data_IF_892508731776
#
_entry.id   IF_892508731776
#
_cell.length_a   1.000
_cell.length_b   1.000
_cell.length_c   1.000
_cell.angle_alpha   90.00
_cell.angle_beta   90.00
_cell.angle_gamma   90.00
#
_symmetry.space_group_name_H-M   'P 1'
#
loop_
_entity.id
_entity.type
_entity.pdbx_description
1 polymer ?
#
# COMPACT_ATOMS: atom_id res chain seq x y z
N UNK A 1 8.76 5.89 -7.21
CA UNK A 1 10.16 4.55 -6.14
C UNK A 1 10.51 5.13 -4.94
N UNK A 2 9.69 5.93 -3.93
CA UNK A 2 9.99 6.69 -2.66
C UNK A 2 10.60 5.97 -2.05
N UNK A 3 11.76 5.68 -1.49
CA UNK A 3 13.16 5.40 -0.79
C UNK A 3 12.81 6.34 0.69
N UNK A 4 12.21 5.27 2.04
CA UNK A 4 12.79 5.80 3.47
C UNK A 4 13.60 5.82 3.83
N UNK A 5 14.43 6.81 4.57
CA UNK A 5 15.67 6.70 5.49
C UNK A 5 15.41 6.97 6.74
N UNK A 6 14.49 6.20 7.45
CA UNK A 6 14.81 5.75 8.94
C UNK A 6 16.01 5.90 9.58
N UNK A 7 16.94 5.71 8.95
CA UNK A 7 18.76 5.43 9.31
C UNK A 7 19.69 5.36 9.01
N UNK A 8 19.20 5.60 7.58
CA UNK A 8 20.20 5.78 6.27
C UNK A 8 21.47 7.34 6.59
N UNK A 9 22.85 6.92 6.88
CA UNK A 9 23.07 8.28 6.82
C UNK A 9 23.53 8.18 5.20
N UNK A 10 23.45 9.46 4.35
CA UNK A 10 23.32 10.09 3.14
C UNK A 10 25.43 10.03 3.31
N UNK A 11 25.86 8.97 3.16
CA UNK A 11 27.41 9.58 3.03
C UNK A 11 27.84 10.43 2.32
N UNK A 12 27.23 11.13 1.22
CA UNK A 12 27.45 11.92 0.41
C UNK A 12 26.73 12.35 -0.61
N UNK A 13 25.49 13.82 0.12
CA UNK A 13 25.22 14.60 -0.57
C UNK A 13 26.14 15.88 -1.12
N UNK A 14 25.53 16.53 -1.86
CA UNK A 14 26.48 17.38 -2.93
C UNK A 14 26.23 18.91 -3.23
N UNK A 15 26.40 19.76 -2.57
CA UNK A 15 26.27 21.25 -3.55
C UNK A 15 26.91 21.38 -5.04
N UNK A 16 26.33 21.41 -5.98
CA UNK A 16 26.76 21.75 -6.94
C UNK A 16 27.22 23.10 -7.05
N UNK A 17 28.45 23.09 -7.43
CA UNK A 17 29.91 24.00 -7.40
C UNK A 17 29.96 24.60 -9.29
N UNK A 18 29.68 25.47 -9.69
CA UNK A 18 30.72 26.25 -11.16
C UNK A 18 31.88 26.37 -10.91
N UNK A 19 32.96 25.99 -11.11
CA UNK A 19 34.43 26.41 -10.56
C UNK A 19 34.96 26.80 -11.61
N UNK A 20 35.33 28.23 -11.61
CA UNK A 20 36.14 29.15 -13.25
C UNK A 20 37.83 28.65 -12.71
N UNK A 21 38.14 27.57 -12.96
CA UNK A 21 39.29 26.75 -13.49
C UNK A 21 39.99 25.92 -14.48
N UNK A 22 41.05 26.06 -14.97
CA UNK A 22 41.50 25.63 -15.91
C UNK A 22 41.50 24.12 -15.51
N UNK A 23 40.43 23.37 -15.90
CA UNK A 23 40.85 21.81 -16.02
C UNK A 23 39.23 21.46 -15.97
N UNK A 24 38.96 19.84 -15.65
CA UNK A 24 37.20 19.32 -15.60
C UNK A 24 36.54 19.92 -14.55
N UNK A 25 35.37 20.71 -14.91
CA UNK A 25 35.03 20.86 -13.68
C UNK A 25 34.37 19.85 -13.01
N UNK A 26 34.62 20.22 -11.60
CA UNK A 26 34.29 19.33 -10.41
C UNK A 26 32.40 18.97 -10.39
N UNK A 27 32.12 17.92 -10.87
CA UNK A 27 30.50 17.66 -10.79
C UNK A 27 29.79 17.50 -10.20
N UNK A 28 30.87 17.74 -8.14
CA UNK A 28 30.14 17.23 -7.09
C UNK A 28 31.16 18.50 -6.07
N UNK A 29 30.47 19.20 -5.74
CA UNK A 29 31.22 19.66 -4.63
C UNK A 29 30.84 19.42 -2.81
N UNK A 30 30.43 20.40 -2.10
CA UNK A 30 31.12 19.77 -0.80
C UNK A 30 29.71 18.93 -0.24
N UNK A 31 30.06 17.64 0.52
CA UNK A 31 29.54 16.71 1.12
C UNK A 31 28.54 17.62 1.93
N UNK A 32 27.35 17.65 2.09
CA UNK A 32 26.20 17.77 3.33
C UNK A 32 25.70 16.77 4.08
N UNK A 33 25.96 16.63 5.65
CA UNK A 33 25.43 15.88 6.81
C UNK A 33 23.65 16.40 6.83
N UNK A 34 22.79 15.39 6.03
CA UNK A 34 21.79 16.03 6.63
C UNK A 34 20.94 15.67 8.09
N UNK A 35 21.58 15.26 8.54
CA UNK A 35 21.41 15.24 10.44
C UNK A 35 21.82 16.04 11.43
N UNK A 36 22.79 17.20 10.16
CA UNK A 36 23.18 18.27 11.25
C UNK A 36 21.98 19.56 11.06
N UNK A 37 21.81 19.56 9.40
CA UNK A 37 20.56 20.42 9.09
C UNK A 37 19.14 20.16 9.71
N UNK A 38 18.98 18.67 10.11
CA UNK A 38 17.81 18.68 10.98
C UNK A 38 17.69 19.16 12.14
N UNK A 39 18.37 19.65 13.15
CA UNK A 39 18.52 20.32 14.07
C UNK A 39 19.05 21.56 14.20
N UNK A 40 18.96 22.39 12.99
CA UNK A 40 19.21 23.35 12.90
C UNK A 40 17.61 24.02 12.53
N UNK A 41 17.13 24.45 13.61
CA UNK A 41 15.78 24.88 13.63
C UNK A 41 15.44 26.29 13.20
N UNK A 42 16.56 27.41 13.15
CA UNK A 42 16.65 28.63 12.94
C UNK A 42 15.87 28.70 11.44
N UNK A 43 16.65 27.45 10.83
CA UNK A 43 16.70 27.69 9.28
C UNK A 43 15.67 26.96 8.45
N UNK A 44 14.50 26.95 9.71
CA UNK A 44 13.53 25.92 9.20
C UNK A 44 12.22 26.90 9.11
N UNK A 45 11.54 26.45 7.56
CA UNK A 45 9.99 27.26 8.02
C UNK A 45 8.90 26.60 8.81
N UNK A 46 7.73 27.21 9.32
CA UNK A 46 7.04 26.93 9.74
C UNK A 46 5.36 26.85 8.76
N UNK A 47 5.44 25.72 9.06
CA UNK A 47 3.38 25.61 8.57
C UNK A 47 2.71 24.53 9.27
N UNK A 48 1.52 24.95 8.78
CA UNK A 48 0.69 23.81 9.30
C UNK A 48 0.47 22.33 8.81
N UNK A 49 0.90 21.31 9.54
CA UNK A 49 1.07 19.97 9.33
C UNK A 49 -0.52 19.77 7.93
N UNK A 50 -0.07 19.25 6.75
CA UNK A 50 -0.80 18.98 6.31
C UNK A 50 -1.53 17.80 6.56
N UNK A 51 -1.18 16.86 7.45
CA UNK A 51 -1.62 15.02 7.25
C UNK A 51 -2.63 15.17 8.00
N UNK A 52 -3.75 14.21 7.49
CA UNK A 52 -5.13 14.22 7.60
C UNK A 52 -5.40 14.02 9.08
N UNK A 53 -6.27 14.21 9.52
CA UNK A 53 -7.11 14.73 10.62
C UNK A 53 -6.12 15.66 11.97
N UNK A 54 -4.71 15.89 11.82
CA UNK A 54 -4.23 16.99 12.48
C UNK A 54 -4.74 18.62 12.04
N UNK A 55 -6.08 18.98 13.47
CA UNK A 55 -5.74 20.34 13.29
C UNK A 55 -5.26 21.04 14.00
N UNK A 56 -4.38 22.25 13.66
CA UNK A 56 -3.71 23.35 14.97
C UNK A 56 -2.14 22.39 15.55
N UNK A 57 -1.65 21.79 14.54
CA UNK A 57 -0.43 21.35 15.02
C UNK A 57 1.07 21.78 14.15
N UNK A 58 1.29 22.53 14.19
CA UNK A 58 2.59 23.35 13.35
C UNK A 58 3.30 22.41 13.65
N UNK A 59 4.23 22.44 11.78
CA UNK A 59 5.32 21.33 12.14
C UNK A 59 6.68 22.36 11.41
N UNK A 60 7.80 22.07 11.21
CA UNK A 60 8.78 22.76 11.08
C UNK A 60 9.49 21.72 9.89
N UNK A 61 9.92 22.50 8.75
CA UNK A 61 10.80 22.29 7.76
C UNK A 61 11.67 22.74 6.90
N UNK A 62 12.51 22.16 5.97
CA UNK A 62 13.67 22.89 5.43
C UNK A 62 13.80 21.89 3.84
N UNK A 63 13.12 22.98 3.23
CA UNK A 63 13.85 22.32 1.59
C UNK A 63 15.31 22.30 1.49
N UNK A 64 15.63 21.58 0.14
CA UNK A 64 17.23 21.89 -0.33
C UNK A 64 17.30 20.66 -1.46
N UNK A 65 17.74 21.19 -2.33
CA UNK A 65 17.94 20.22 -3.78
C UNK A 65 19.08 20.35 -3.82
N UNK A 66 20.11 18.97 -3.53
CA UNK A 66 20.91 18.46 -3.63
C UNK A 66 21.34 17.48 -4.41
N UNK A 67 22.51 17.56 -4.67
CA UNK A 67 23.25 16.42 -5.67
C UNK A 67 23.20 15.00 -5.28
N UNK A 68 22.28 13.75 -5.43
CA UNK A 68 22.50 12.52 -4.45
C UNK A 68 23.73 11.64 -5.42
N UNK A 69 25.08 11.42 -5.08
CA UNK A 69 26.04 11.02 -5.35
C UNK A 69 25.77 9.36 -5.98
N UNK A 70 24.79 8.48 -5.52
CA UNK A 70 24.76 6.92 -6.11
C UNK A 70 23.88 7.12 -7.50
N UNK A 71 22.99 8.01 -7.73
CA UNK A 71 22.29 8.09 -8.75
C UNK A 71 22.21 9.51 -9.40
N UNK A 72 23.38 10.57 -9.17
CA UNK A 72 24.10 11.56 -10.00
C UNK A 72 22.84 12.66 -10.33
N UNK A 73 21.93 12.24 -9.55
CA UNK A 73 20.74 13.13 -9.88
C UNK A 73 20.56 14.63 -9.26
N UNK A 74 19.77 15.45 -9.20
CA UNK A 74 19.57 16.47 -8.39
C UNK A 74 17.95 15.98 -7.25
N UNK A 75 18.29 15.77 -6.48
CA UNK A 75 17.01 15.50 -5.51
C UNK A 75 16.96 16.34 -4.76
N UNK A 76 15.43 17.18 -4.55
CA UNK A 76 14.64 17.83 -3.17
C UNK A 76 14.32 16.99 -2.18
N UNK A 77 15.19 17.19 -1.24
CA UNK A 77 15.14 17.27 0.41
C UNK A 77 14.37 17.83 0.66
N UNK A 78 13.39 17.28 1.50
CA UNK A 78 12.77 18.09 2.62
C UNK A 78 12.75 17.58 4.07
N UNK A 79 13.17 18.12 4.97
CA UNK A 79 13.41 18.02 6.31
C UNK A 79 12.81 18.46 7.18
N UNK A 80 11.77 17.37 7.84
CA UNK A 80 11.18 17.90 8.70
C UNK A 80 10.40 17.45 10.30
N UNK A 81 10.93 18.62 10.83
CA UNK A 81 10.33 17.90 12.51
C UNK A 81 9.10 18.58 13.03
N UNK A 82 8.50 17.35 13.54
CA UNK A 82 7.06 17.22 13.72
C UNK A 82 7.35 16.78 15.26
N UNK A 83 6.26 17.68 16.09
CA UNK A 83 6.31 18.03 17.63
C UNK A 83 6.16 16.24 18.36
N UNK A 84 5.10 15.83 17.94
CA UNK A 84 4.87 13.98 18.30
C UNK A 84 5.15 13.36 17.66
N UNK A 85 5.98 13.25 16.08
CA UNK A 85 6.29 12.29 15.67
C UNK A 85 7.57 11.83 15.00
N UNK A 86 8.32 12.94 15.44
CA UNK A 86 9.63 13.26 15.75
C UNK A 86 10.00 13.75 14.08
N UNK A 87 11.42 13.76 13.75
CA UNK A 87 12.21 14.34 12.40
C UNK A 87 12.23 13.06 11.62
N UNK A 88 11.92 13.50 10.30
CA UNK A 88 11.74 12.47 9.18
C UNK A 88 12.66 13.78 8.02
N UNK A 89 13.44 12.58 6.86
CA UNK A 89 13.86 12.84 5.55
C UNK A 89 13.07 12.38 4.95
N UNK A 90 12.34 13.23 3.63
CA UNK A 90 11.71 13.55 2.79
C UNK A 90 12.04 12.98 1.58
N UNK A 91 12.31 12.52 0.51
CA UNK A 91 13.59 13.11 -0.92
C UNK A 91 12.00 12.63 -2.17
N UNK A 92 12.38 14.00 -2.92
CA UNK A 92 11.57 13.80 -4.32
C UNK A 92 12.29 13.95 -5.45
N UNK A 93 12.36 13.52 -6.58
CA UNK A 93 13.00 13.52 -7.78
C UNK A 93 12.19 14.46 -8.55
N UNK A 94 11.27 14.96 -8.72
CA UNK A 94 10.52 16.14 -9.00
C UNK A 94 11.11 17.68 -8.08
N UNK A 95 11.51 18.66 -8.47
CA UNK A 95 12.48 19.42 -8.56
C UNK A 95 11.38 20.82 -8.18
N UNK A 96 9.90 20.40 -8.67
CA UNK A 96 8.95 21.61 -8.80
C UNK A 96 7.73 21.60 -7.33
N UNK A 97 8.11 20.14 -7.08
CA UNK A 97 6.55 20.13 -5.94
C UNK A 97 6.95 20.57 -4.72
N UNK A 98 6.02 21.47 -4.34
CA UNK A 98 6.18 22.15 -2.81
C UNK A 98 6.81 21.13 -1.72
N UNK A 99 7.35 21.43 -0.57
CA UNK A 99 7.29 20.59 0.69
C UNK A 99 6.38 20.51 1.31
N UNK A 100 5.32 21.03 1.25
CA UNK A 100 4.31 21.05 1.66
C UNK A 100 3.08 20.09 1.27
N UNK A 101 3.46 19.76 -0.17
CA UNK A 101 2.73 18.76 -1.15
C UNK A 101 3.42 17.60 -0.79
N UNK A 102 4.74 17.51 -1.09
CA UNK A 102 5.74 16.10 -0.87
C UNK A 102 5.23 15.48 1.09
N UNK A 103 5.17 16.75 1.94
CA UNK A 103 4.56 16.09 3.05
C UNK A 103 3.70 15.51 3.08
N UNK A 104 2.47 15.73 2.44
CA UNK A 104 1.15 15.58 2.14
C UNK A 104 1.29 14.32 1.51
N UNK A 105 1.39 14.17 0.54
CA UNK A 105 1.54 12.89 -0.30
C UNK A 105 2.50 11.87 0.79
N UNK A 106 3.65 11.88 1.37
CA UNK A 106 3.71 10.74 2.36
C UNK A 106 2.99 10.86 3.30
N UNK A 107 2.45 11.45 4.11
CA UNK A 107 1.32 11.14 4.72
C UNK A 107 -0.05 10.60 4.70
N UNK A 108 0.31 10.43 3.14
CA UNK A 108 -0.84 10.03 2.48
C UNK A 108 -0.47 7.93 2.73
N UNK A 109 1.05 8.02 2.41
CA UNK A 109 1.69 6.52 2.53
C UNK A 109 0.80 5.42 3.55
N UNK A 110 0.45 5.80 4.51
CA UNK A 110 -0.30 4.69 5.19
C UNK A 110 -1.18 4.08 4.64
N UNK A 111 -2.02 4.71 3.88
CA UNK A 111 -3.07 3.86 3.26
C UNK A 111 -3.11 2.51 2.46
N UNK A 112 -1.51 2.25 2.36
CA UNK A 112 -0.93 1.18 1.51
C UNK A 112 -1.31 0.28 2.50
N UNK A 113 -0.66 0.86 4.05
CA UNK A 113 -0.77 -0.28 5.06
C UNK A 113 -2.20 -0.49 5.72
N UNK A 114 -3.14 0.39 5.35
CA UNK A 114 -4.57 0.24 5.79
C UNK A 114 -4.79 -0.75 4.75
N UNK A 115 -4.90 -0.46 3.54
CA UNK A 115 -5.18 -1.53 2.42
C UNK A 115 -4.76 -3.00 2.74
N UNK A 116 -3.38 -3.02 2.50
CA UNK A 116 -2.78 -4.42 2.89
C UNK A 116 -3.95 -4.98 4.20
N UNK A 117 -3.72 -4.41 5.27
CA UNK A 117 -5.04 -4.99 6.58
C UNK A 117 -6.19 -5.68 6.38
N UNK A 118 -6.64 -4.50 5.14
CA UNK A 118 -8.02 -4.92 4.78
C UNK A 118 -8.43 -6.26 3.82
N UNK A 119 -6.79 -6.23 2.95
CA UNK A 119 -6.77 -7.41 1.66
C UNK A 119 -7.12 -8.72 2.62
N UNK A 120 -6.06 -8.39 3.64
CA UNK A 120 -5.78 -9.56 4.58
C UNK A 120 -6.77 -9.98 5.86
N UNK A 121 -7.48 -9.09 6.09
CA UNK A 121 -9.04 -9.39 6.89
C UNK A 121 -10.09 -9.32 6.38
N UNK A 122 -10.07 -8.67 5.60
CA UNK A 122 -11.52 -8.76 4.63
C UNK A 122 -11.49 -10.30 3.26
N UNK A 123 -10.65 -10.04 2.90
CA UNK A 123 -10.75 -10.82 1.48
C UNK A 123 -9.99 -11.81 1.76
N UNK A 124 -8.98 -12.05 2.55
CA UNK A 124 -7.87 -13.15 2.88
C UNK A 124 -6.82 -13.44 1.62
N UNK A 125 -6.60 -12.13 0.74
CA UNK A 125 -5.66 -12.05 -0.36
C UNK A 125 -4.21 -12.46 -0.23
N UNK A 126 -4.19 -12.91 0.70
CA UNK A 126 -2.78 -13.04 1.07
C UNK A 126 -2.86 -14.06 2.22
N UNK A 127 -3.88 -14.87 2.53
CA UNK A 127 -3.78 -16.11 4.18
C UNK A 127 -3.77 -17.11 3.27
N UNK A 128 -4.22 -17.71 1.99
CA UNK A 128 -4.10 -18.78 1.20
C UNK A 128 -2.54 -19.72 0.79
N UNK A 129 -2.48 -20.15 1.19
CA UNK A 129 -1.45 -21.14 1.34
C UNK A 129 -1.61 -22.56 0.33
N UNK A 130 -0.69 -22.00 -1.11
CA UNK A 130 -0.76 -23.03 -2.19
C UNK A 130 0.53 -24.40 -1.61
N UNK A 131 0.12 -25.17 -2.14
CA UNK A 131 1.02 -26.72 -1.91
C UNK A 131 1.13 -27.04 -3.03
N UNK A 132 1.88 -28.68 -2.92
CA UNK A 132 2.51 -28.83 -4.93
C UNK A 132 2.61 -30.19 -3.75
N UNK A 133 2.22 -31.69 -4.16
CA UNK A 133 2.14 -32.61 -3.65
C UNK A 133 3.82 -33.49 -3.87
N UNK A 134 4.62 -33.10 -4.42
CA UNK A 134 5.80 -33.46 -4.15
C UNK A 134 6.82 -32.31 -3.87
N UNK A 135 6.59 -31.34 -2.83
CA UNK A 135 7.26 -30.71 -2.29
C UNK A 135 8.08 -30.67 -1.93
N UNK A 136 9.59 -31.22 -1.69
CA UNK A 136 10.49 -31.52 -0.64
C UNK A 136 10.28 -30.62 0.46
N UNK A 137 10.33 -31.27 2.27
CA UNK A 137 9.83 -31.00 2.93
C UNK A 137 11.46 -29.79 4.05
N UNK A 138 11.19 -28.41 4.01
CA UNK A 138 11.57 -27.61 3.80
C UNK A 138 12.10 -27.32 5.43
N UNK A 139 13.27 -27.55 6.01
CA UNK A 139 13.36 -27.36 7.63
C UNK A 139 13.11 -25.70 7.91
N UNK A 140 12.68 -25.16 9.23
CA UNK A 140 12.68 -23.95 9.44
C UNK A 140 14.16 -23.34 9.82
N UNK A 141 14.44 -22.05 8.66
CA UNK A 141 15.90 -21.61 8.51
C UNK A 141 16.53 -22.14 7.63
N UNK A 142 16.34 -22.95 6.56
CA UNK A 142 16.96 -23.51 5.65
C UNK A 142 17.44 -22.82 4.34
N UNK A 143 17.21 -21.58 4.97
CA UNK A 143 18.69 -20.84 3.87
C UNK A 143 17.78 -20.59 2.53
N UNK A 144 18.71 -20.57 1.28
CA UNK A 144 18.55 -20.75 -0.15
C UNK A 144 18.16 -22.04 -0.61
N UNK A 145 16.77 -21.86 -1.99
CA UNK A 145 16.52 -22.89 -2.09
C UNK A 145 16.98 -22.93 -3.53
N UNK A 146 17.59 -24.09 -4.49
CA UNK A 146 18.63 -24.03 -5.51
C UNK A 146 17.16 -24.67 -6.59
N UNK A 147 16.67 -23.95 -6.91
CA UNK A 147 15.29 -24.91 -7.20
C UNK A 147 15.78 -25.06 -8.86
N UNK A 148 16.32 -24.34 -9.53
CA UNK A 148 17.55 -24.75 -10.93
C UNK A 148 18.15 -26.10 -10.86
N UNK A 149 18.57 -26.47 -9.74
CA UNK A 149 19.21 -28.24 -9.38
C UNK A 149 18.42 -29.35 -10.15
N UNK A 150 16.93 -28.61 -9.51
CA UNK A 150 15.42 -30.02 -9.51
C UNK A 150 15.63 -30.09 -10.85
N UNK A 151 14.80 -31.11 -11.33
CA UNK A 151 14.26 -31.87 -12.62
C UNK A 151 13.29 -30.62 -13.19
N UNK A 152 13.45 -30.97 -14.38
CA UNK A 152 12.59 -29.67 -15.63
C UNK A 152 10.57 -30.02 -15.07
N UNK A 153 10.41 -31.41 -14.53
CA UNK A 153 9.19 -31.36 -13.74
C UNK A 153 8.92 -30.74 -12.69
N UNK A 154 9.94 -30.90 -11.74
CA UNK A 154 9.60 -30.27 -10.39
C UNK A 154 9.86 -28.59 -10.64
N UNK A 155 10.74 -28.48 -11.57
CA UNK A 155 10.74 -26.96 -11.12
C UNK A 155 8.95 -26.53 -12.07
N UNK A 156 8.88 -26.96 -13.22
CA UNK A 156 7.37 -26.65 -13.81
C UNK A 156 6.15 -26.79 -12.64
N UNK A 157 6.01 -27.71 -11.68
CA UNK A 157 5.39 -28.02 -10.63
C UNK A 157 5.18 -26.27 -9.91
N UNK A 158 6.63 -26.36 -9.36
CA UNK A 158 6.98 -25.18 -8.86
C UNK A 158 6.38 -23.34 -9.32
N UNK A 159 6.75 -23.88 -10.89
CA UNK A 159 5.99 -22.90 -11.43
C UNK A 159 4.40 -22.42 -11.56
N UNK A 160 3.32 -23.57 -11.19
CA UNK A 160 2.08 -23.63 -11.45
C UNK A 160 2.06 -23.08 -10.16
N UNK A 161 2.89 -23.25 -9.14
CA UNK A 161 2.39 -23.50 -7.81
C UNK A 161 2.34 -21.38 -7.70
N UNK A 162 3.69 -21.18 -7.65
CA UNK A 162 3.51 -19.39 -8.00
C UNK A 162 3.01 -19.00 -9.02
N UNK A 163 2.65 -19.40 -10.21
CA UNK A 163 1.40 -19.45 -10.72
C UNK A 163 -0.20 -18.59 -9.96
N UNK A 164 -0.41 -19.88 -9.31
CA UNK A 164 -0.99 -19.81 -8.99
C UNK A 164 -1.67 -18.99 -7.64
N UNK A 165 -0.61 -18.90 -6.54
CA UNK A 165 0.23 -16.94 -5.55
C UNK A 165 -0.49 -16.29 -6.55
N UNK A 166 0.55 -16.12 -7.68
CA UNK A 166 -0.05 -14.96 -8.16
C UNK A 166 -1.38 -14.44 -8.70
N UNK A 167 -1.97 -15.30 -9.25
CA UNK A 167 -3.72 -15.21 -9.93
C UNK A 167 -4.40 -14.63 -8.59
N UNK A 168 -4.14 -16.02 -7.44
CA UNK A 168 -4.99 -15.65 -6.40
C UNK A 168 -4.90 -14.40 -5.84
N UNK A 169 -3.85 -13.66 -5.63
CA UNK A 169 -3.45 -12.32 -5.28
C UNK A 169 -3.66 -11.13 -5.75
N UNK A 170 -3.59 -11.37 -7.66
CA UNK A 170 -4.27 -10.50 -8.49
C UNK A 170 -5.86 -10.09 -8.38
N UNK A 171 -6.41 -11.47 -8.29
CA UNK A 171 -7.99 -11.58 -8.21
C UNK A 171 -8.41 -10.87 -6.83
N UNK A 172 -7.24 -11.03 -5.50
CA UNK A 172 -8.00 -10.35 -4.57
C UNK A 172 -7.84 -9.16 -4.20
N UNK A 173 -6.84 -8.80 -4.85
CA UNK A 173 -6.33 -7.08 -5.00
C UNK A 173 -7.48 -6.60 -6.40
N UNK A 174 -7.89 -7.01 -6.91
CA UNK A 174 -8.76 -6.68 -8.19
C UNK A 174 -10.32 -6.82 -7.27
N UNK A 175 -10.53 -7.57 -6.54
CA UNK A 175 -11.82 -7.76 -5.64
C UNK A 175 -11.99 -6.52 -4.33
N UNK A 176 -10.92 -6.25 -4.34
CA UNK A 176 -10.43 -4.93 -2.96
C UNK A 176 -10.49 -4.01 -3.72
N UNK A 177 -10.29 -3.17 -4.85
CA UNK A 177 -10.64 -2.30 -5.72
C UNK A 177 -11.84 -2.35 -6.09
N UNK A 178 -12.67 -2.87 -6.20
CA UNK A 178 -13.99 -2.98 -6.67
C UNK A 178 -14.84 -3.05 -5.41
N UNK A 179 -14.72 -3.82 -4.23
CA UNK A 179 -15.04 -2.79 -3.04
C UNK A 179 -14.48 -1.06 -2.61
N UNK A 180 -13.87 -0.85 -2.89
CA UNK A 180 -13.16 0.42 -2.83
C UNK A 180 -14.36 1.33 -3.21
N UNK A 181 -14.41 0.79 -4.59
CA UNK A 181 -15.63 1.71 -5.64
C UNK A 181 -16.85 1.62 -5.45
N UNK A 182 -17.54 0.19 -4.48
CA UNK A 182 -18.84 0.55 -5.08
C UNK A 182 -18.88 1.21 -3.35
N UNK A 183 -17.59 0.93 -2.55
CA UNK A 183 -18.10 2.00 -1.29
C UNK A 183 -18.15 3.05 -1.66
N UNK A 184 -17.17 3.74 -2.43
CA UNK A 184 -17.35 5.29 -2.50
C UNK A 184 -17.99 5.90 -3.57
N UNK A 185 -18.79 5.30 -4.34
CA UNK A 185 -19.50 5.74 -5.59
C UNK A 185 -20.95 4.81 -5.15
N UNK A 186 -21.30 4.19 -4.45
CA UNK A 186 -22.57 3.99 -3.81
C UNK A 186 -22.79 3.67 -2.53
N UNK A 187 -22.54 4.50 -1.30
CA UNK A 187 -22.59 4.65 -0.14
C UNK A 187 -23.86 4.36 0.70
N UNK A 188 -24.50 4.97 0.32
CA UNK A 188 -25.94 4.71 0.96
C UNK A 188 -26.64 3.29 0.64
N UNK A 189 -26.44 2.69 -0.60
CA UNK A 189 -27.10 1.41 -1.04
C UNK A 189 -26.05 0.52 -0.21
N UNK A 190 -24.90 0.74 -0.01
CA UNK A 190 -23.89 -0.41 1.27
C UNK A 190 -24.66 0.19 2.36
N UNK A 191 -25.24 0.85 3.22
CA UNK A 191 -25.40 1.70 4.38
C UNK A 191 -26.81 0.36 4.72
N UNK A 192 -27.71 0.70 3.19
CA UNK A 192 -29.02 0.23 4.02
C UNK A 192 -29.33 -0.87 3.76
N UNK A 193 -28.28 -1.77 2.81
CA UNK A 193 -27.66 -2.96 2.84
C UNK A 193 -26.78 -4.00 3.60
N UNK A 194 -26.11 -2.86 4.74
CA UNK A 194 -25.54 -3.44 5.51
C UNK A 194 -25.93 -4.42 6.59
N UNK A 195 -27.09 -4.38 6.90
CA UNK A 195 -28.24 -5.13 7.50
C UNK A 195 -26.86 -5.94 9.35
N UNK A 196 -26.48 -4.92 9.42
CA UNK A 196 -25.97 -5.75 11.19
C UNK A 196 -25.52 -4.53 11.78
N UNK A 197 -25.73 -4.85 12.88
CA UNK A 197 -25.25 -3.27 14.07
C UNK A 197 -23.37 -2.48 14.13
N UNK A 198 -22.69 -1.35 14.03
CA UNK A 198 -21.88 -0.87 14.04
C UNK A 198 -22.04 -0.05 14.96
N UNK A 199 -21.20 0.02 16.39
CA UNK A 199 -21.19 1.07 17.35
C UNK A 199 -21.55 2.36 16.85
N UNK A 200 -20.54 2.93 16.08
CA UNK A 200 -20.80 4.32 15.37
C UNK A 200 -20.94 4.44 13.74
N UNK A 201 -22.02 4.88 13.41
CA UNK A 201 -22.50 5.20 11.85
C UNK A 201 -21.86 6.53 11.84
N UNK A 202 -21.52 6.71 10.91
CA UNK A 202 -21.22 8.78 11.15
C UNK A 202 -21.60 9.30 9.84
N UNK A 203 -22.55 9.80 10.02
CA UNK A 203 -23.02 10.39 8.20
C UNK A 203 -21.92 11.18 7.65
N UNK A 204 -21.88 10.94 6.48
CA UNK A 204 -21.63 11.80 5.10
C UNK A 204 -20.00 10.80 5.05
N UNK A 205 -19.61 9.96 5.80
CA UNK A 205 -18.34 8.91 5.46
C UNK A 205 -18.70 7.66 4.74
N UNK A 206 -18.09 7.52 4.22
CA UNK A 206 -18.07 6.26 2.88
C UNK A 206 -17.96 4.90 3.98
N UNK A 207 -18.25 3.69 3.52
CA UNK A 207 -18.63 2.81 4.18
C UNK A 207 -16.94 2.11 4.28
N UNK A 208 -16.61 1.18 5.30
CA UNK A 208 -15.21 0.61 5.01
C UNK A 208 -15.42 -0.62 3.99
N UNK A 209 -14.38 -1.16 3.55
CA UNK A 209 -14.42 -2.24 2.87
C UNK A 209 -15.27 -3.73 3.77
N UNK A 210 -14.89 -3.63 5.00
CA UNK A 210 -15.77 -4.86 5.76
C UNK A 210 -16.87 -4.49 5.84
N UNK A 211 -17.55 -3.28 6.05
CA UNK A 211 -18.86 -2.90 5.51
C UNK A 211 -19.61 -3.14 4.09
N UNK A 212 -19.05 -2.47 3.20
CA UNK A 212 -19.23 -3.14 2.05
C UNK A 212 -18.97 -4.48 1.70
N UNK A 213 -18.12 -5.59 2.00
CA UNK A 213 -17.91 -7.15 1.83
C UNK A 213 -19.43 -7.46 2.80
N UNK A 214 -19.84 -7.22 4.30
CA UNK A 214 -21.32 -7.69 4.81
C UNK A 214 -22.50 -7.29 3.92
N UNK A 215 -22.54 -6.06 3.43
CA UNK A 215 -23.75 -5.74 2.91
C UNK A 215 -23.89 -6.74 1.63
N UNK A 216 -22.48 -6.66 0.94
CA UNK A 216 -22.35 -7.27 -0.28
C UNK A 216 -22.96 -9.09 -0.26
N UNK A 217 -22.61 -9.75 1.20
CA UNK A 217 -22.78 -10.78 1.60
C UNK A 217 -24.23 -10.99 2.03
N UNK A 218 -25.14 -9.76 2.54
CA UNK A 218 -26.40 -10.03 2.68
C UNK A 218 -27.42 -9.60 1.35
N UNK A 219 -26.98 -8.93 0.34
CA UNK A 219 -27.61 -9.13 -0.56
C UNK A 219 -27.02 -10.26 -1.50
N UNK A 220 -26.69 -11.42 -1.24
CA UNK A 220 -26.40 -12.75 -2.42
C UNK A 220 -27.56 -13.20 -2.64
N UNK A 221 -28.19 -13.90 -1.25
CA UNK A 221 -29.44 -14.20 -1.74
C UNK A 221 -30.53 -13.33 -2.62
N UNK A 222 -30.50 -12.51 -2.81
CA UNK A 222 -31.21 -11.44 -3.82
C UNK A 222 -30.84 -11.67 -5.01
N UNK A 223 -29.38 -11.24 -4.84
CA UNK A 223 -28.48 -11.81 -6.17
C UNK A 223 -29.00 -13.08 -6.73
N UNK A 224 -28.77 -14.20 -6.16
CA UNK A 224 -29.14 -15.37 -6.61
C UNK A 224 -30.55 -16.07 -7.16
N UNK A 225 -31.68 -15.16 -6.68
CA UNK A 225 -32.82 -15.30 -6.58
C UNK A 225 -32.92 -14.46 -8.75
N UNK A 226 -32.60 -12.93 -8.32
CA UNK A 226 -32.51 -12.03 -9.16
C UNK A 226 -31.63 -12.11 -10.35
N UNK A 227 -30.69 -12.81 -10.57
CA UNK A 227 -30.08 -12.77 -11.65
C UNK A 227 -30.92 -13.74 -12.50
N UNK A 228 -31.32 -13.09 -13.88
CA UNK A 228 -31.61 -13.19 -15.05
C UNK A 228 -31.02 -14.63 -15.90
N UNK A 229 -31.62 -15.21 -16.42
CA UNK A 229 -31.83 -17.39 -16.35
C UNK A 229 -30.12 -17.53 -17.15
N UNK A 230 -29.37 -16.15 -17.40
CA UNK A 230 -28.44 -16.10 -18.41
C UNK A 230 -27.09 -16.57 -17.87
N UNK A 231 -27.10 -16.23 -16.23
CA UNK A 231 -25.96 -15.62 -15.08
C UNK A 231 -25.30 -17.00 -14.93
N UNK A 232 -23.78 -17.58 -16.23
CA UNK A 232 -23.44 -18.98 -15.56
C UNK A 232 -22.87 -19.04 -14.35
N UNK A 233 -22.30 -18.09 -13.45
CA UNK A 233 -21.64 -17.91 -12.46
C UNK A 233 -22.96 -18.20 -11.48
N UNK A 234 -24.05 -17.71 -11.44
CA UNK A 234 -25.56 -17.68 -10.82
C UNK A 234 -25.35 -19.74 -10.61
N UNK A 235 -25.75 -20.44 -11.41
CA UNK A 235 -25.82 -21.71 -12.27
C UNK A 235 -24.74 -22.42 -11.84
N UNK A 236 -23.96 -22.16 -11.73
CA UNK A 236 -22.76 -22.61 -11.39
C UNK A 236 -22.25 -22.67 -9.26
N UNK A 237 -22.60 -21.86 -9.20
CA UNK A 237 -22.80 -21.79 -7.51
C UNK A 237 -23.44 -22.64 -6.66
N UNK A 238 -25.10 -22.20 -7.57
CA UNK A 238 -26.29 -23.04 -7.05
C UNK A 238 -26.02 -24.59 -7.16
N UNK A 239 -25.79 -25.47 -8.53
CA UNK A 239 -25.05 -26.82 -8.21
C UNK A 239 -23.91 -27.55 -7.25
N UNK A 240 -23.57 -25.95 -7.12
CA UNK A 240 -22.37 -26.54 -5.97
C UNK A 240 -22.96 -25.78 -4.58
N UNK A 241 -23.78 -25.17 -3.52
CA UNK A 241 -24.36 -25.49 -3.13
C UNK A 241 -24.83 -26.70 -2.00
N UNK A 242 -24.09 -26.97 -1.18
CA UNK A 242 -24.46 -27.56 0.10
C UNK A 242 -26.09 -27.16 1.08
N UNK A 243 -26.87 -27.71 0.52
CA UNK A 243 -28.03 -27.38 0.73
C UNK A 243 -28.60 -28.22 2.80
N UNK A 244 -27.52 -28.72 2.79
CA UNK A 244 -27.42 -29.65 3.66
C UNK A 244 -26.86 -28.94 4.90
N UNK A 245 -26.21 -27.81 4.79
CA UNK A 245 -25.89 -26.77 5.66
C UNK A 245 -26.59 -25.94 5.80
N UNK A 246 -26.45 -25.31 7.00
CA UNK A 246 -27.76 -23.93 7.57
C UNK A 246 -27.29 -22.95 6.85
N UNK A 247 -25.77 -22.93 6.71
CA UNK A 247 -25.38 -21.54 5.22
C UNK A 247 -25.83 -21.40 4.24
N UNK A 248 -25.66 -23.14 3.60
CA UNK A 248 -25.90 -23.21 2.22
C UNK A 248 -27.80 -22.71 2.18
N UNK A 249 -28.24 -23.34 3.31
CA UNK A 249 -29.93 -22.67 3.52
C UNK A 249 -30.44 -21.28 3.24
N UNK A 250 -29.33 -20.58 3.93
CA UNK A 250 -29.72 -19.31 3.86
C UNK A 250 -29.08 -18.10 3.00
N UNK A 251 -28.30 -18.94 1.92
CA UNK A 251 -27.84 -18.26 0.74
C UNK A 251 -28.84 -18.19 -0.19
N UNK A 252 -30.11 -19.19 0.07
CA UNK A 252 -31.35 -19.13 -1.25
C UNK A 252 -32.81 -18.43 -0.48
N UNK A 253 -32.53 -18.63 0.77
CA UNK A 253 -33.58 -18.41 1.08
C UNK A 253 -33.90 -16.45 1.07
#
# INVERSE_FOLDING_TARGET
MHTFLRNGLLKRLVLMKMGKGCGRPKKYGIKVKLKTLLNDRESMQEAESPVYVQQGIKIHYRTLDLLWKPVGILIRFVLVDHPQRGKIILMSTDLNINAIEIICLYGLRFKIEVSFKQALRALGTYAYHFWMKNMQPIKRRSGNQHVHKRSAEYRNTVRRKLAAYHRHIQTGVIAQGLLQYISSAFPLLVWNSFGSWLRTIRPGICPSEQVTVIAMKNCLPEFLVDSSEQSILTKFILERIDFSRAEGARLVA
#
